data_IF_087444337693
#
_entry.id   IF_087444337693
#
_cell.length_a   1.000
_cell.length_b   1.000
_cell.length_c   1.000
_cell.angle_alpha   90.00
_cell.angle_beta   90.00
_cell.angle_gamma   90.00
#
_symmetry.space_group_name_H-M   'P 1'
#
loop_
_entity.id
_entity.type
_entity.pdbx_description
1 polymer ?
#
# COMPACT_ATOMS: atom_id res chain seq x y z
N UNK A 1 79.89 -2.36 -4.65
CA UNK A 1 79.37 -2.93 -3.68
C UNK A 1 78.06 -2.16 -3.63
N UNK A 2 76.91 -1.74 -4.20
CA UNK A 2 76.20 -2.42 -4.87
C UNK A 2 75.42 -2.87 -3.48
N UNK A 3 74.37 -2.14 -3.10
CA UNK A 3 72.82 -2.91 -2.59
C UNK A 3 71.71 -2.29 -3.19
N UNK A 4 71.37 -1.86 -4.36
CA UNK A 4 70.41 -1.83 -5.19
C UNK A 4 69.47 -2.66 -3.88
N UNK A 5 68.41 -2.02 -3.24
CA UNK A 5 67.39 -2.41 -2.76
C UNK A 5 66.10 -2.10 -4.02
N UNK A 6 65.98 -3.15 -5.13
CA UNK A 6 65.26 -2.72 -6.14
C UNK A 6 63.84 -3.05 -5.46
N UNK A 7 63.58 -1.68 -4.54
CA UNK A 7 62.40 -1.77 -3.75
C UNK A 7 61.15 -1.55 -5.29
N UNK A 8 60.43 -2.79 -5.32
CA UNK A 8 59.50 -2.81 -7.09
C UNK A 8 58.58 -1.92 -6.48
N UNK A 9 58.59 -0.39 -7.62
CA UNK A 9 57.57 0.10 -7.22
C UNK A 9 56.01 0.05 -7.18
N UNK A 10 55.56 0.30 -6.27
CA UNK A 10 53.83 -0.93 -6.46
C UNK A 10 52.99 0.42 -6.85
N UNK A 11 52.38 -0.17 -7.75
CA UNK A 11 51.24 0.58 -8.81
C UNK A 11 49.63 0.37 -8.29
N UNK A 12 49.19 1.16 -8.08
CA UNK A 12 47.51 0.76 -7.58
C UNK A 12 46.53 0.08 -9.04
N UNK A 13 45.94 -1.17 -8.48
CA UNK A 13 45.58 -1.88 -9.77
C UNK A 13 44.42 -1.61 -10.53
N UNK A 14 43.76 -0.20 -10.51
CA UNK A 14 42.41 0.21 -11.02
C UNK A 14 43.00 1.79 -12.05
N UNK A 15 44.24 2.48 -11.01
CA UNK A 15 44.64 3.98 -12.32
C UNK A 15 45.79 3.71 -12.45
N UNK A 16 46.76 2.96 -11.82
CA UNK A 16 47.90 2.66 -12.30
C UNK A 16 48.79 4.08 -11.31
N UNK A 17 48.38 4.51 -10.65
CA UNK A 17 49.08 5.89 -9.60
C UNK A 17 50.23 4.66 -8.81
N UNK A 18 51.39 5.30 -8.64
CA UNK A 18 52.62 5.01 -7.76
C UNK A 18 51.76 4.82 -6.23
N UNK A 19 52.09 3.84 -5.57
CA UNK A 19 51.66 3.69 -4.26
C UNK A 19 53.05 3.84 -3.17
N UNK A 20 52.96 4.47 -2.49
CA UNK A 20 53.88 4.17 -1.14
C UNK A 20 53.27 3.11 0.15
N UNK A 21 53.93 3.16 1.04
CA UNK A 21 53.44 2.08 2.23
C UNK A 21 52.38 3.06 3.16
N UNK A 22 52.38 4.31 2.41
CA UNK A 22 51.30 5.22 3.81
C UNK A 22 50.43 5.24 2.81
N UNK A 23 50.10 5.00 1.41
CA UNK A 23 48.96 5.09 0.71
C UNK A 23 47.81 4.06 -0.19
N UNK A 24 49.31 2.76 -0.05
CA UNK A 24 48.38 1.35 -0.32
C UNK A 24 47.65 1.28 0.63
N UNK A 25 46.02 0.79 0.04
CA UNK A 25 44.67 0.43 0.98
C UNK A 25 45.23 -1.16 -0.25
N UNK A 26 44.64 -1.73 0.65
CA UNK A 26 44.25 -3.29 0.26
C UNK A 26 42.45 -4.12 0.95
N UNK A 27 42.42 -4.58 -0.28
CA UNK A 27 40.70 -5.04 -0.24
C UNK A 27 40.75 -6.34 -1.11
N UNK A 28 40.16 -7.87 -0.74
CA UNK A 28 40.28 -8.76 -1.44
C UNK A 28 41.76 -8.86 -1.86
N UNK A 29 42.52 -8.92 -1.66
CA UNK A 29 43.91 -9.13 -1.96
C UNK A 29 44.49 -8.08 -2.95
N UNK A 30 43.70 -7.57 -3.26
CA UNK A 30 44.19 -6.20 -4.55
C UNK A 30 44.36 -4.83 -3.73
N UNK A 31 45.59 -4.38 -4.09
CA UNK A 31 46.26 -3.24 -3.57
C UNK A 31 45.91 -1.75 -4.38
N UNK A 32 45.58 -1.47 -4.04
CA UNK A 32 45.21 -0.06 -5.07
C UNK A 32 45.07 1.24 -3.93
N UNK A 33 45.28 2.87 -4.43
CA UNK A 33 45.00 3.67 -3.76
C UNK A 33 43.53 3.75 -3.24
N UNK A 34 43.41 5.09 -2.18
CA UNK A 34 42.49 5.19 -0.77
C UNK A 34 41.65 5.92 -2.34
N UNK A 35 41.76 6.86 -2.95
CA UNK A 35 40.52 6.45 -3.89
C UNK A 35 39.94 6.18 -4.86
N UNK A 36 40.62 5.06 -5.25
CA UNK A 36 40.30 3.96 -5.89
C UNK A 36 38.89 2.62 -4.91
N UNK A 37 39.48 2.93 -3.85
CA UNK A 37 38.86 2.01 -2.73
C UNK A 37 37.49 2.58 -2.69
N UNK A 38 37.71 4.09 -2.03
CA UNK A 38 36.26 4.35 -1.90
C UNK A 38 35.48 4.48 -3.20
N UNK A 39 35.90 4.65 -4.50
CA UNK A 39 35.10 4.70 -5.60
C UNK A 39 34.37 3.43 -6.42
N UNK A 40 34.95 2.27 -5.55
CA UNK A 40 35.31 0.76 -6.18
C UNK A 40 34.42 -0.06 -4.78
N UNK A 41 34.02 1.04 -3.62
CA UNK A 41 33.60 -0.25 -2.60
C UNK A 41 33.06 0.35 -1.70
N UNK A 42 31.52 0.15 -1.48
CA UNK A 42 30.52 0.53 -0.32
C UNK A 42 30.83 -0.20 1.10
N UNK A 43 30.07 0.18 2.04
CA UNK A 43 30.28 -0.41 3.06
C UNK A 43 28.18 -0.75 3.63
N UNK A 44 28.13 -2.27 4.16
CA UNK A 44 26.97 -2.62 4.22
C UNK A 44 26.06 -1.60 5.48
N UNK A 45 25.64 -1.24 4.90
CA UNK A 45 24.59 -0.07 6.22
C UNK A 45 24.30 -1.18 7.36
N UNK A 46 24.19 -2.61 6.72
CA UNK A 46 23.60 -3.87 8.27
C UNK A 46 24.54 -4.59 8.94
N UNK A 47 25.31 -4.83 8.48
CA UNK A 47 26.56 -5.58 9.11
C UNK A 47 28.25 -4.38 9.49
N UNK A 48 28.83 -3.60 8.74
CA UNK A 48 29.39 -2.83 8.59
C UNK A 48 30.56 -3.45 7.68
N UNK A 49 30.28 -4.28 7.35
CA UNK A 49 31.46 -4.98 6.11
C UNK A 49 31.77 -4.16 5.09
N UNK A 50 32.98 -3.97 4.15
CA UNK A 50 33.37 -3.14 3.08
C UNK A 50 33.02 -4.40 2.12
N UNK A 51 32.38 -3.75 0.94
CA UNK A 51 32.10 -4.71 -0.64
C UNK A 51 32.23 -3.94 -1.50
N UNK A 52 32.62 -4.88 -2.84
CA UNK A 52 32.71 -4.35 -3.76
C UNK A 52 31.34 -3.64 -4.75
N UNK A 53 31.29 -2.40 -5.13
CA UNK A 53 29.93 -2.08 -5.47
C UNK A 53 28.97 -2.64 -6.49
N UNK A 54 29.64 -4.04 -7.55
CA UNK A 54 29.49 -4.97 -8.01
C UNK A 54 28.47 -5.66 -6.90
N UNK A 55 29.28 -5.88 -6.24
CA UNK A 55 28.93 -6.81 -4.82
C UNK A 55 27.37 -5.76 -3.82
N UNK A 56 27.02 -4.52 -3.99
CA UNK A 56 25.38 -4.05 -3.49
C UNK A 56 24.75 -4.66 -3.55
N UNK A 57 23.78 -5.88 -2.87
CA UNK A 57 22.60 -6.15 -2.73
C UNK A 57 21.41 -5.41 -2.58
N UNK A 58 21.21 -3.89 -2.24
CA UNK A 58 20.82 -2.92 -1.39
C UNK A 58 19.98 -2.42 -2.60
N UNK A 59 19.70 -0.57 -2.45
CA UNK A 59 18.87 -0.05 -3.59
C UNK A 59 19.41 1.24 -3.11
N UNK A 60 18.88 2.04 -3.83
CA UNK A 60 19.16 4.03 -4.01
C UNK A 60 19.44 4.36 -2.62
N UNK A 61 19.03 3.99 -1.35
CA UNK A 61 18.91 4.17 0.08
C UNK A 61 19.50 3.64 1.00
N UNK A 62 19.74 2.27 0.53
CA UNK A 62 20.54 1.67 1.44
C UNK A 62 22.04 0.25 0.97
N UNK A 63 22.82 0.12 1.32
CA UNK A 63 23.79 -0.14 0.56
C UNK A 63 23.94 -1.84 2.08
N UNK A 64 23.78 -3.05 1.62
CA UNK A 64 23.69 -4.22 1.06
C UNK A 64 24.43 -5.13 1.13
N UNK A 65 25.14 -6.24 1.81
CA UNK A 65 26.06 -7.39 1.04
C UNK A 65 25.13 -8.67 0.76
N UNK A 66 25.38 -9.17 -0.08
CA UNK A 66 24.45 -10.85 -0.15
C UNK A 66 23.77 -11.37 0.95
N UNK A 67 24.71 -11.75 2.47
CA UNK A 67 23.89 -12.17 3.09
C UNK A 67 22.93 -11.37 3.82
N UNK A 68 23.39 -10.21 3.99
CA UNK A 68 22.84 -9.16 4.72
C UNK A 68 21.12 -9.41 4.07
N UNK A 69 21.44 -9.12 2.58
CA UNK A 69 20.07 -8.97 2.28
C UNK A 69 19.35 -10.42 2.37
N UNK A 70 19.90 -11.42 2.02
CA UNK A 70 19.12 -12.55 2.32
C UNK A 70 18.68 -12.97 3.64
N UNK A 71 19.33 -12.75 4.54
CA UNK A 71 18.95 -13.16 5.72
C UNK A 71 17.80 -12.41 6.10
N UNK A 72 18.21 -10.97 6.43
CA UNK A 72 17.94 -9.65 7.15
C UNK A 72 16.56 -8.57 6.52
N UNK A 73 16.43 -9.14 5.12
CA UNK A 73 15.36 -8.15 4.31
C UNK A 73 14.60 -9.12 3.21
N UNK A 74 13.53 -8.44 2.59
CA UNK A 74 12.65 -9.28 1.43
C UNK A 74 11.79 -7.72 1.17
N UNK A 75 11.04 -8.33 0.04
CA UNK A 75 10.21 -7.21 -0.82
C UNK A 75 8.96 -7.65 -0.46
N UNK A 76 8.41 -6.19 -0.89
CA UNK A 76 7.13 -6.05 -0.19
C UNK A 76 6.54 -6.65 -2.04
N UNK A 77 5.85 -7.58 -1.73
CA UNK A 77 4.65 -8.50 -2.71
C UNK A 77 4.12 -7.59 -3.93
N UNK A 78 3.44 -6.33 -3.31
CA UNK A 78 2.97 -5.31 -4.15
C UNK A 78 3.60 -4.14 -5.10
N UNK A 79 5.03 -3.30 -4.25
CA UNK A 79 5.66 -2.07 -4.51
C UNK A 79 6.56 -2.46 -4.77
N UNK A 80 7.43 -3.74 -4.44
CA UNK A 80 8.84 -4.42 -4.84
C UNK A 80 9.49 -3.42 -3.68
N UNK A 81 9.10 -2.94 -3.03
CA UNK A 81 9.57 -1.80 -1.84
C UNK A 81 10.88 -2.90 -0.96
N UNK A 82 12.35 -2.32 -0.85
CA UNK A 82 13.30 -3.57 -0.38
C UNK A 82 12.82 -2.92 1.23
N UNK A 83 12.64 -3.93 2.43
CA UNK A 83 11.88 -3.51 3.79
C UNK A 83 13.06 -4.81 4.38
N UNK A 84 13.41 -4.40 5.47
CA UNK A 84 13.62 -4.99 6.59
C UNK A 84 12.65 -5.89 7.01
N UNK A 85 13.53 -7.17 7.52
CA UNK A 85 12.32 -8.32 7.82
C UNK A 85 11.69 -7.29 9.76
N UNK A 86 12.03 -6.41 9.96
CA UNK A 86 11.14 -6.12 11.21
C UNK A 86 10.12 -5.53 10.60
N UNK A 87 10.39 -4.75 9.53
CA UNK A 87 9.22 -3.86 9.24
C UNK A 87 8.36 -3.89 8.14
N UNK A 88 8.41 -5.35 7.46
CA UNK A 88 7.58 -6.08 7.23
C UNK A 88 6.41 -7.09 7.69
N UNK A 89 5.18 -6.32 7.12
CA UNK A 89 3.93 -7.07 7.69
C UNK A 89 3.87 -8.30 6.49
N UNK A 90 3.23 -9.67 7.25
CA UNK A 90 2.49 -10.22 6.57
C UNK A 90 1.41 -10.93 6.61
N UNK A 91 0.72 -11.53 5.43
CA UNK A 91 -0.49 -12.21 5.45
C UNK A 91 0.01 -13.50 4.41
N UNK A 92 -0.72 -14.41 5.02
CA UNK A 92 -0.69 -15.69 4.46
C UNK A 92 0.71 -16.27 3.74
N UNK A 93 2.00 -15.39 4.93
CA UNK A 93 3.49 -15.64 4.59
C UNK A 93 4.28 -14.85 3.34
N UNK A 94 3.23 -14.18 3.05
CA UNK A 94 3.39 -12.87 1.89
C UNK A 94 3.82 -11.46 2.43
N UNK A 95 4.76 -11.23 2.05
CA UNK A 95 5.45 -9.87 2.60
C UNK A 95 4.89 -8.41 2.11
N UNK A 96 4.53 -7.48 3.06
CA UNK A 96 4.25 -6.31 2.61
C UNK A 96 4.96 -5.00 3.20
N UNK A 97 4.91 -3.95 2.15
CA UNK A 97 5.22 -2.80 3.14
C UNK A 97 4.13 -2.26 4.07
N UNK A 98 3.80 -1.56 5.04
CA UNK A 98 2.82 -0.84 6.02
C UNK A 98 1.46 -0.35 4.70
N UNK A 99 1.70 0.15 4.23
CA UNK A 99 0.86 0.89 3.20
C UNK A 99 0.14 0.41 2.51
N UNK A 100 1.30 -0.88 1.74
CA UNK A 100 0.28 -1.96 0.77
C UNK A 100 -0.17 -3.39 1.65
N UNK A 101 -0.13 -3.79 2.59
CA UNK A 101 -0.39 -4.25 3.97
C UNK A 101 -1.83 -3.88 4.47
N UNK A 102 -1.76 -2.77 4.67
CA UNK A 102 -2.95 -2.02 4.97
C UNK A 102 -3.97 -1.78 3.68
N UNK A 103 -3.50 -1.13 2.60
CA UNK A 103 -4.49 -1.43 1.07
C UNK A 103 -5.42 -3.30 1.30
N UNK A 104 -4.32 -4.17 1.82
CA UNK A 104 -4.45 -5.75 1.27
C UNK A 104 -5.34 -6.02 2.15
N UNK A 105 -5.26 -5.26 3.74
CA UNK A 105 -5.37 -6.05 5.25
C UNK A 105 -6.59 -5.37 5.46
N UNK A 106 -6.79 -3.91 5.58
CA UNK A 106 -8.00 -3.14 5.03
C UNK A 106 -9.13 -3.61 3.88
N UNK A 107 -9.34 -4.84 4.85
CA UNK A 107 -10.22 -5.77 3.81
C UNK A 107 -11.43 -4.99 3.22
N UNK A 108 -11.61 -5.87 2.07
CA UNK A 108 -12.77 -5.54 0.90
C UNK A 108 -14.46 -5.08 1.97
N UNK A 109 -14.04 -5.76 3.68
CA UNK A 109 -15.18 -5.30 4.22
C UNK A 109 -14.73 -4.58 5.42
N UNK A 110 -15.18 -3.70 6.37
CA UNK A 110 -14.61 -2.49 7.22
C UNK A 110 -15.34 -2.99 8.26
N UNK A 111 -15.25 -2.60 8.99
CA UNK A 111 -16.52 -2.38 10.55
C UNK A 111 -17.56 -1.21 10.27
N UNK A 112 -18.22 -1.41 11.01
CA UNK A 112 -19.97 -1.35 11.29
C UNK A 112 -19.30 0.38 11.32
N UNK A 113 -17.99 0.90 12.31
CA UNK A 113 -18.22 2.07 12.23
C UNK A 113 -17.65 3.03 11.95
N UNK A 114 -16.82 1.90 10.22
CA UNK A 114 -15.82 2.85 9.54
C UNK A 114 -16.68 3.90 8.92
N UNK A 115 -15.76 4.92 8.39
CA UNK A 115 -16.37 6.64 7.56
C UNK A 115 -15.46 6.80 7.84
N UNK A 116 -15.23 6.55 6.04
CA UNK A 116 -14.27 7.42 5.31
C UNK A 116 -14.80 9.07 5.57
N UNK A 117 -13.58 10.57 4.70
CA UNK A 117 -13.27 10.98 4.44
C UNK A 117 -14.13 11.38 3.09
N UNK A 118 -15.53 12.06 3.29
CA UNK A 118 -16.81 12.14 2.34
C UNK A 118 -16.13 12.58 0.62
N UNK A 119 -16.08 12.29 -0.33
CA UNK A 119 -15.80 12.54 -1.46
C UNK A 119 -17.10 12.75 -2.48
N UNK A 120 -17.33 14.02 -2.93
CA UNK A 120 -19.03 14.58 -3.04
C UNK A 120 -18.63 14.29 -4.65
N UNK A 121 -19.81 13.50 -5.43
CA UNK A 121 -20.23 13.21 -6.65
C UNK A 121 -21.50 14.09 -7.01
N UNK A 122 -20.97 14.75 -8.27
CA UNK A 122 -22.28 15.79 -9.02
C UNK A 122 -21.97 17.29 -8.24
N UNK A 123 -22.85 17.98 -8.79
CA UNK A 123 -23.49 19.05 -8.83
C UNK A 123 -24.56 19.72 -8.04
N UNK A 124 -24.67 20.12 -6.56
CA UNK A 124 -26.01 19.84 -6.39
C UNK A 124 -25.39 20.42 -4.24
N UNK A 125 -26.47 21.16 -3.75
CA UNK A 125 -26.84 21.67 -2.68
C UNK A 125 -27.11 20.57 -1.81
N UNK A 126 -27.59 19.23 -2.58
CA UNK A 126 -27.99 18.20 -1.43
C UNK A 126 -27.36 16.70 -2.28
N UNK A 127 -26.66 16.29 -1.41
CA UNK A 127 -26.01 14.82 -1.78
C UNK A 127 -26.88 14.11 -0.61
N UNK A 128 -26.65 12.49 -0.95
CA UNK A 128 -26.92 11.36 -0.84
C UNK A 128 -26.15 10.21 -0.41
N UNK A 129 -25.83 9.74 0.83
CA UNK A 129 -25.52 8.62 0.78
C UNK A 129 -26.08 7.74 1.00
N UNK A 130 -25.99 6.34 0.17
CA UNK A 130 -26.72 5.21 0.46
C UNK A 130 -26.14 4.09 1.04
N UNK A 131 -26.70 3.81 2.01
CA UNK A 131 -26.47 2.25 2.27
C UNK A 131 -26.97 1.10 1.92
N UNK A 132 -26.92 0.31 1.21
CA UNK A 132 -27.34 -1.04 0.46
C UNK A 132 -27.33 -2.65 1.22
N UNK A 133 -27.60 -3.00 2.26
CA UNK A 133 -27.65 -4.15 3.17
C UNK A 133 -27.99 -5.20 2.09
N UNK A 134 -27.05 -6.03 2.02
CA UNK A 134 -27.53 -7.63 1.27
C UNK A 134 -27.03 -8.37 1.83
N UNK A 135 -27.85 -9.54 1.83
CA UNK A 135 -27.38 -11.51 2.70
C UNK A 135 -27.81 -12.21 1.79
N UNK A 136 -27.37 -13.56 2.36
CA UNK A 136 -27.07 -15.00 2.23
C UNK A 136 -25.98 -14.99 1.42
N UNK A 137 -24.83 -13.99 1.15
CA UNK A 137 -23.30 -14.25 -0.09
C UNK A 137 -22.36 -14.40 1.35
N UNK A 138 -22.68 -14.41 2.39
CA UNK A 138 -21.74 -14.85 3.79
C UNK A 138 -20.91 -13.38 3.80
N UNK A 139 -20.44 -12.86 4.96
CA UNK A 139 -19.57 -12.03 5.27
C UNK A 139 -18.33 -11.96 4.29
N UNK A 140 -17.82 -12.41 3.04
CA UNK A 140 -16.81 -13.04 2.33
C UNK A 140 -16.47 -11.67 1.48
N UNK A 141 -14.98 -12.10 1.60
CA UNK A 141 -13.70 -10.88 1.40
C UNK A 141 -13.94 -10.70 -0.12
N UNK A 142 -13.47 -12.15 -1.02
CA UNK A 142 -13.38 -12.01 -1.95
C UNK A 142 -14.59 -11.43 -2.55
N UNK A 143 -16.02 -11.78 -2.31
CA UNK A 143 -16.78 -11.30 -2.99
C UNK A 143 -17.34 -9.73 -2.62
N UNK A 144 -16.74 -9.49 -1.70
CA UNK A 144 -16.45 -7.68 -1.68
C UNK A 144 -15.57 -7.29 -1.88
N UNK A 145 -14.38 -7.98 -2.38
CA UNK A 145 -13.05 -7.28 -3.87
C UNK A 145 -14.24 -7.41 -4.61
N UNK A 146 -14.36 -8.42 -5.37
CA UNK A 146 -15.20 -8.62 -6.99
C UNK A 146 -15.91 -7.55 -6.98
N UNK A 147 -17.16 -6.64 -6.13
CA UNK A 147 -17.82 -5.78 -6.22
C UNK A 147 -17.34 -4.63 -6.23
N UNK A 148 -16.13 -4.20 -5.17
CA UNK A 148 -15.63 -2.92 -5.35
C UNK A 148 -14.71 -2.88 -6.36
N UNK A 149 -14.53 -4.18 -7.22
CA UNK A 149 -13.81 -3.42 -8.84
C UNK A 149 -14.53 -3.92 -9.57
N UNK A 150 -15.74 -3.70 -9.27
CA UNK A 150 -16.63 -3.37 -10.54
C UNK A 150 -16.86 -2.65 -10.68
N UNK A 151 -17.37 -1.73 -9.87
CA UNK A 151 -17.68 0.04 -9.34
C UNK A 151 -16.78 0.65 -9.20
N UNK A 152 -15.75 0.43 -8.78
CA UNK A 152 -14.72 1.50 -7.89
C UNK A 152 -13.76 1.47 -9.52
N UNK A 153 -14.31 1.23 -10.82
CA UNK A 153 -13.53 1.18 -11.84
C UNK A 153 -12.68 2.51 -12.19
N UNK A 154 -11.95 3.15 -11.19
CA UNK A 154 -10.75 4.67 -11.85
C UNK A 154 -11.21 5.84 -10.75
N UNK A 155 -12.70 5.61 -10.11
CA UNK A 155 -12.98 6.73 -9.39
C UNK A 155 -13.30 5.51 -7.82
N UNK A 156 -13.25 5.97 -6.46
CA UNK A 156 -13.83 5.67 -5.60
C UNK A 156 -15.10 5.85 -5.02
N UNK A 157 -16.46 5.10 -5.59
CA UNK A 157 -17.58 5.04 -5.78
C UNK A 157 -18.54 4.41 -4.42
N UNK A 158 -17.41 3.77 -4.26
CA UNK A 158 -18.45 3.01 -2.85
C UNK A 158 -17.41 2.41 -1.80
N UNK A 159 -17.84 1.97 -1.21
CA UNK A 159 -16.88 0.78 -0.17
C UNK A 159 -18.17 -0.01 0.73
N UNK A 160 -17.32 -1.09 1.26
CA UNK A 160 -18.31 -2.20 2.01
C UNK A 160 -17.90 -1.95 3.36
N UNK A 161 -18.86 -2.43 4.31
CA UNK A 161 -18.58 -2.25 5.55
C UNK A 161 -19.62 -3.75 6.18
N UNK A 162 -19.40 -4.23 7.18
CA UNK A 162 -19.61 -5.49 7.66
C UNK A 162 -21.06 -4.92 8.75
N UNK A 163 -22.03 -5.28 8.74
CA UNK A 163 -22.84 -4.84 9.99
C UNK A 163 -23.37 -6.53 10.63
N UNK A 164 -23.73 -5.78 11.90
CA UNK A 164 -24.05 -6.86 12.90
C UNK A 164 -25.47 -7.24 13.00
N UNK A 165 -26.17 -6.53 12.49
CA UNK A 165 -27.28 -6.73 12.55
C UNK A 165 -28.14 -7.41 11.14
N UNK A 166 -26.59 -7.98 10.46
CA UNK A 166 -27.06 -8.99 9.27
C UNK A 166 -27.10 -10.32 9.49
N UNK A 167 -26.70 -10.96 9.26
CA UNK A 167 -26.68 -13.00 9.24
C UNK A 167 -25.70 -12.75 8.72
N UNK A 168 -24.99 -12.43 7.43
CA UNK A 168 -24.25 -13.37 6.86
C UNK A 168 -24.52 -12.68 5.43
N UNK A 169 -23.48 -10.88 5.50
CA UNK A 169 -24.30 -9.76 4.41
C UNK A 169 -23.13 -8.63 4.62
N UNK A 170 -23.54 -8.11 3.77
CA UNK A 170 -22.54 -6.90 3.28
C UNK A 170 -23.36 -5.85 3.60
N UNK A 171 -22.76 -4.45 4.11
CA UNK A 171 -23.62 -3.17 3.57
C UNK A 171 -22.79 -2.47 2.44
N UNK A 172 -23.51 -2.40 1.34
CA UNK A 172 -22.85 -1.48 0.23
C UNK A 172 -23.03 0.14 0.50
N UNK A 173 -21.96 0.98 0.87
CA UNK A 173 -21.60 2.46 1.06
C UNK A 173 -21.48 3.06 -0.20
N UNK A 174 -22.07 3.85 -0.35
CA UNK A 174 -21.98 5.27 -1.42
C UNK A 174 -21.17 6.15 -0.80
N UNK A 175 -20.25 6.88 -1.12
CA UNK A 175 -20.27 8.18 -1.18
C UNK A 175 -20.98 9.12 -1.55
N UNK A 176 -20.95 10.70 -0.72
CA UNK A 176 -22.26 11.25 -1.00
C UNK A 176 -22.60 11.68 -2.68
N UNK A 177 -23.44 11.67 -3.08
CA UNK A 177 -23.77 11.89 -4.70
C UNK A 177 -25.26 12.49 -4.26
N UNK A 178 -24.77 13.14 -5.41
CA UNK A 178 -26.24 14.49 -5.89
C UNK A 178 -27.13 13.27 -6.53
N UNK A 179 -28.73 13.40 -6.48
CA UNK A 179 -29.53 12.54 -7.28
C UNK A 179 -29.94 12.77 -8.81
N UNK A 180 -29.14 13.03 -9.42
CA UNK A 180 -28.63 13.00 -11.12
C UNK A 180 -27.70 12.27 -10.95
N UNK A 181 -26.77 12.57 -10.20
CA UNK A 181 -25.62 11.39 -10.13
C UNK A 181 -25.73 9.91 -10.14
N UNK A 182 -26.50 9.91 -8.61
CA UNK A 182 -27.19 8.21 -8.51
C UNK A 182 -27.81 7.94 -9.76
N UNK A 183 -28.97 9.12 -10.55
CA UNK A 183 -29.77 7.91 -11.36
C UNK A 183 -28.76 8.08 -12.77
N UNK A 184 -27.82 8.90 -13.28
CA UNK A 184 -26.98 8.46 -14.91
C UNK A 184 -25.79 7.98 -14.34
N UNK A 185 -25.31 8.10 -13.11
CA UNK A 185 -23.67 7.89 -13.54
C UNK A 185 -23.55 6.57 -12.76
N UNK A 186 -24.48 6.32 -11.38
CA UNK A 186 -23.46 5.52 -10.55
C UNK A 186 -24.23 4.07 -11.05
N UNK A 187 -23.29 3.48 -11.36
CA UNK A 187 -23.54 1.93 -12.45
C UNK A 187 -24.36 1.02 -11.00
N UNK A 188 -25.50 1.15 -10.23
CA UNK A 188 -26.29 0.40 -9.72
C UNK A 188 -26.73 -1.33 -10.42
N UNK A 189 -26.98 -0.72 -12.22
CA UNK A 189 -27.37 -2.34 -13.02
C UNK A 189 -26.02 -3.22 -12.28
N UNK A 190 -24.79 -2.78 -12.26
CA UNK A 190 -23.68 -3.17 -11.84
C UNK A 190 -23.37 -3.80 -10.62
N UNK A 191 -23.69 -3.10 -9.83
CA UNK A 191 -23.48 -3.34 -8.05
C UNK A 191 -25.10 -4.28 -8.19
N UNK A 192 -26.07 -4.54 -8.14
CA UNK A 192 -27.19 -5.59 -8.12
C UNK A 192 -26.91 -6.95 -8.72
N UNK A 193 -26.09 -6.81 -10.43
CA UNK A 193 -25.47 -8.16 -11.44
C UNK A 193 -25.04 -8.44 -10.53
N UNK A 194 -23.45 -7.89 -10.03
CA UNK A 194 -22.95 -8.62 -9.35
C UNK A 194 -23.18 -9.40 -8.05
N UNK A 195 -23.70 -8.19 -6.75
CA UNK A 195 -24.37 -9.00 -6.04
C UNK A 195 -25.74 -10.03 -5.86
N UNK A 196 -26.27 -9.88 -7.04
CA UNK A 196 -26.82 -11.47 -7.43
C UNK A 196 -26.14 -12.75 -7.88
N UNK A 197 -25.65 -12.22 -8.49
CA UNK A 197 -24.34 -13.45 -9.38
C UNK A 197 -23.29 -14.24 -7.88
N UNK A 198 -23.23 -13.36 -7.10
CA UNK A 198 -22.55 -13.72 -5.71
C UNK A 198 -23.33 -14.52 -4.72
N UNK A 199 -24.66 -14.64 -5.05
CA UNK A 199 -25.76 -15.26 -4.01
C UNK A 199 -26.23 -14.33 -3.31
N UNK A 200 -25.80 -12.91 -3.49
CA UNK A 200 -26.75 -11.68 -2.40
C UNK A 200 -28.04 -11.49 -3.12
N UNK A 201 -28.88 -11.17 -1.71
CA UNK A 201 -30.07 -11.21 -1.74
C UNK A 201 -30.34 -9.40 -0.80
N UNK A 202 -31.34 -8.68 -1.30
CA UNK A 202 -31.17 -7.16 -0.72
C UNK A 202 -32.92 -7.89 -0.28
N UNK A 203 -34.09 -6.99 -0.06
CA UNK A 203 -35.57 -7.09 -0.16
C UNK A 203 -35.67 -7.95 0.14
N UNK A 204 -35.51 -9.31 -0.44
CA UNK A 204 -36.40 -10.66 -0.43
C UNK A 204 -35.53 -11.61 1.25
N UNK A 205 -34.64 -10.48 1.84
CA UNK A 205 -34.53 -11.22 3.17
C UNK A 205 -35.52 -10.52 4.45
N UNK A 206 -35.48 -11.20 5.51
CA UNK A 206 -35.98 -9.98 6.53
C UNK A 206 -35.03 -8.98 7.53
N UNK A 207 -33.74 -9.15 7.08
CA UNK A 207 -32.78 -8.38 7.77
C UNK A 207 -32.09 -7.39 6.88
N UNK A 208 -32.36 -7.01 5.55
CA UNK A 208 -32.05 -6.21 4.65
C UNK A 208 -32.31 -4.87 4.61
N UNK A 209 -31.96 -3.96 5.02
CA UNK A 209 -32.66 -2.48 4.79
C UNK A 209 -31.77 -1.55 3.62
N UNK A 210 -32.14 -0.45 3.21
CA UNK A 210 -31.92 0.43 2.34
C UNK A 210 -32.13 2.18 3.25
N UNK A 211 -30.62 2.27 3.38
CA UNK A 211 -30.61 3.55 4.16
C UNK A 211 -30.02 4.91 3.34
N UNK A 212 -30.92 6.06 3.30
CA UNK A 212 -30.32 7.37 2.68
C UNK A 212 -30.03 8.47 3.70
N UNK A 213 -28.71 8.54 3.42
CA UNK A 213 -27.94 9.98 4.51
C UNK A 213 -28.17 11.01 3.70
N UNK A 214 -28.74 11.92 4.48
CA UNK A 214 -29.13 13.37 3.44
C UNK A 214 -27.65 14.35 4.62
N UNK A 215 -26.85 15.26 3.98
CA UNK A 215 -26.28 16.21 4.07
C UNK A 215 -26.77 17.39 5.16
N UNK A 216 -26.40 17.67 6.26
CA UNK A 216 -27.15 18.87 7.23
C UNK A 216 -27.69 19.51 6.63
N UNK A 217 -26.39 20.11 5.84
CA UNK A 217 -26.48 21.61 4.85
C UNK A 217 -28.13 21.74 4.51
N UNK A 218 -28.76 20.58 3.73
CA UNK A 218 -29.41 21.24 3.01
C UNK A 218 -31.22 21.56 3.71
N UNK A 219 -31.32 21.17 5.61
CA UNK A 219 -31.85 21.47 6.53
C UNK A 219 -31.64 22.91 6.79
N UNK A 220 -30.73 23.71 6.29
CA UNK A 220 -30.01 24.80 7.08
C UNK A 220 -28.59 25.25 7.46
N UNK A 221 -28.45 26.34 6.95
CA UNK A 221 -26.89 26.77 7.70
C UNK A 221 -26.42 26.88 9.35
N UNK A 222 -27.96 26.37 9.83
CA UNK A 222 -27.85 26.73 11.10
C UNK A 222 -28.27 25.32 12.35
N UNK A 223 -27.85 25.01 13.25
CA UNK A 223 -27.79 23.72 13.61
C UNK A 223 -29.21 24.45 14.64
N UNK A 224 -29.92 24.72 14.68
CA UNK A 224 -31.39 25.66 14.84
C UNK A 224 -32.24 25.29 13.70
N UNK A 225 -31.68 25.94 12.69
CA UNK A 225 -32.47 25.30 11.57
C UNK A 225 -32.64 24.45 11.26
N UNK A 226 -31.42 23.26 10.99
CA UNK A 226 -31.01 21.70 10.95
C UNK A 226 -32.40 21.00 12.41
N UNK A 227 -32.06 21.10 13.52
CA UNK A 227 -33.28 20.96 14.39
C UNK A 227 -34.57 20.78 14.33
N UNK A 228 -34.96 22.01 14.05
CA UNK A 228 -36.51 21.93 13.34
C UNK A 228 -37.28 21.33 12.33
N UNK A 229 -36.34 20.66 11.54
CA UNK A 229 -37.04 20.08 9.98
C UNK A 229 -36.81 18.79 10.41
N UNK A 230 -36.20 18.20 11.52
CA UNK A 230 -35.69 16.43 11.90
C UNK A 230 -36.37 15.93 13.22
N UNK A 231 -36.95 17.43 13.51
CA UNK A 231 -37.86 16.88 15.35
C UNK A 231 -39.11 16.35 15.20
#
# INVERSE_FOLDING_TARGET
MENERNETALFCHFCGCELTAESVCEFDDVEMCRDCLYDRTTVCDCCGDRIWNEDDYGDENICLCESCRDENYTRCNNCDTLLSNDDAYYDDDVPYCRECYHNHCTGSIHDYSYKPEPIFYGDSDRFFGVELEIDGGGKDKDNAETILDKVNNGDELIYIKGDGSLNEGLEIVTHPMSLEYHKNKMPWPEVAETALRLDYLSHKTSTCGLHIHVNRTTFGLTREAQDECVS
#
